data_IF_267093533499
#
_entry.id   IF_267093533499
#
_cell.length_a   1.000
_cell.length_b   1.000
_cell.length_c   1.000
_cell.angle_alpha   90.00
_cell.angle_beta   90.00
_cell.angle_gamma   90.00
#
_symmetry.space_group_name_H-M   'P 1'
#
loop_
_entity.id
_entity.type
_entity.pdbx_description
1 polymer ?
#
# COMPACT_ATOMS: atom_id res chain seq x y z
N UNK A 1 32.65 11.67 -22.46
CA UNK A 1 32.87 10.40 -22.25
C UNK A 1 32.64 10.26 -20.47
N UNK A 2 33.25 11.29 -19.59
CA UNK A 2 32.47 10.92 -18.56
C UNK A 2 30.75 10.70 -18.21
N UNK A 3 30.10 11.28 -19.09
CA UNK A 3 28.34 11.25 -18.94
C UNK A 3 27.79 10.31 -18.98
N UNK A 4 28.55 9.40 -20.47
CA UNK A 4 27.88 8.44 -20.82
C UNK A 4 28.48 6.97 -19.92
N UNK A 5 29.81 7.39 -18.64
CA UNK A 5 30.03 6.75 -17.94
C UNK A 5 28.78 6.83 -16.84
N UNK A 6 28.36 7.49 -16.19
CA UNK A 6 27.35 7.76 -15.31
C UNK A 6 26.20 7.31 -16.02
N UNK A 7 25.97 7.58 -17.30
CA UNK A 7 24.30 6.88 -17.90
C UNK A 7 24.13 5.50 -17.94
N UNK A 8 25.46 4.53 -17.84
CA UNK A 8 25.90 3.18 -18.09
C UNK A 8 25.73 2.72 -16.59
N UNK A 9 25.90 3.50 -15.69
CA UNK A 9 26.23 3.23 -14.18
C UNK A 9 24.77 3.13 -13.89
N UNK A 10 23.90 4.23 -14.13
CA UNK A 10 22.47 4.58 -14.06
C UNK A 10 21.72 3.36 -14.49
N UNK A 11 21.80 2.98 -15.52
CA UNK A 11 21.10 1.61 -16.00
C UNK A 11 21.41 0.39 -15.60
N UNK A 12 22.94 0.09 -15.37
CA UNK A 12 23.13 -0.94 -14.66
C UNK A 12 22.15 -1.19 -12.97
N UNK A 13 22.14 -0.19 -12.36
CA UNK A 13 21.89 0.20 -10.84
C UNK A 13 20.22 0.09 -11.32
N UNK A 14 19.43 0.06 -12.64
CA UNK A 14 17.81 0.37 -12.04
C UNK A 14 17.53 -0.92 -11.72
N UNK A 15 17.00 -1.33 -10.43
CA UNK A 15 16.08 -2.66 -10.20
C UNK A 15 14.76 -1.99 -10.39
N UNK A 16 14.32 -3.45 -10.69
CA UNK A 16 12.69 -3.36 -11.17
C UNK A 16 11.96 -2.99 -9.88
N UNK A 17 11.03 -2.42 -9.41
CA UNK A 17 10.10 -2.48 -8.18
C UNK A 17 9.57 -3.70 -8.55
N UNK A 18 9.81 -3.95 -6.91
CA UNK A 18 8.78 -5.51 -6.74
C UNK A 18 7.27 -4.91 -6.05
N UNK A 19 6.63 -4.80 -7.06
CA UNK A 19 5.51 -4.07 -6.05
C UNK A 19 4.64 -5.75 -5.94
N UNK A 20 4.34 -5.10 -4.48
CA UNK A 20 3.87 -6.91 -4.37
C UNK A 20 2.52 -6.71 -4.69
N UNK A 21 1.85 -8.05 -5.27
CA UNK A 21 0.85 -8.13 -5.69
C UNK A 21 -0.79 -8.32 -4.77
N UNK A 22 -0.56 -7.40 -3.76
CA UNK A 22 -1.91 -7.29 -3.20
C UNK A 22 -2.40 -6.33 -3.86
N UNK A 23 -3.60 -7.00 -4.61
CA UNK A 23 -4.66 -5.79 -5.08
C UNK A 23 -5.81 -5.24 -5.07
N UNK A 24 -6.21 -4.02 -4.60
CA UNK A 24 -7.66 -3.33 -3.96
C UNK A 24 -8.05 -2.98 -5.45
N UNK A 25 -9.81 -3.48 -5.69
CA UNK A 25 -10.61 -3.05 -6.82
C UNK A 25 -11.23 -1.44 -7.12
N UNK A 26 -9.99 -0.80 -5.96
CA UNK A 26 -10.48 0.70 -6.59
C UNK A 26 -9.07 1.69 -5.64
N UNK A 27 -8.98 3.19 -6.11
CA UNK A 27 -8.24 3.74 -5.66
C UNK A 27 -8.95 4.45 -5.01
N UNK A 28 -10.13 4.46 -4.59
CA UNK A 28 -10.72 5.62 -3.49
C UNK A 28 -12.29 4.69 -3.17
N UNK A 29 -12.69 4.20 -1.94
CA UNK A 29 -13.41 3.91 -1.31
C UNK A 29 -14.22 5.14 -0.55
N UNK A 30 -15.48 5.13 -0.91
CA UNK A 30 -16.26 5.80 -0.17
C UNK A 30 -17.52 5.45 0.87
N UNK A 31 -17.62 5.86 2.26
CA UNK A 31 -18.18 5.29 3.04
C UNK A 31 -19.26 5.90 3.22
N UNK A 32 -20.64 5.45 2.66
CA UNK A 32 -22.22 6.11 3.01
C UNK A 32 -22.63 6.19 4.46
N UNK A 33 -22.71 7.38 5.09
CA UNK A 33 -22.99 7.79 6.27
C UNK A 33 -24.22 7.17 6.73
N UNK A 34 -24.90 6.22 6.00
CA UNK A 34 -26.21 5.42 6.54
C UNK A 34 -25.65 4.17 6.49
N UNK A 35 -24.99 3.73 6.29
CA UNK A 35 -23.69 2.18 6.25
C UNK A 35 -23.13 2.01 7.93
N UNK A 36 -23.01 0.66 7.96
CA UNK A 36 -22.45 0.19 9.24
C UNK A 36 -20.52 -0.09 8.82
N UNK A 37 -20.82 -0.41 7.74
CA UNK A 37 -19.49 -0.60 7.38
C UNK A 37 -19.47 -0.67 5.61
N UNK A 38 -18.02 -0.67 5.36
CA UNK A 38 -17.82 -1.17 3.34
C UNK A 38 -16.68 -1.92 3.76
N UNK A 39 -16.84 -2.66 2.26
CA UNK A 39 -15.91 -3.82 2.44
C UNK A 39 -14.58 -3.61 1.20
N UNK A 40 -13.54 -3.38 2.14
CA UNK A 40 -12.74 -3.19 0.67
C UNK A 40 -12.02 -4.56 0.42
N UNK A 41 -12.37 -4.50 -1.08
CA UNK A 41 -11.40 -6.46 -1.07
C UNK A 41 -10.10 -6.36 -1.99
N UNK A 42 -9.40 -7.36 -1.25
CA UNK A 42 -8.40 -7.56 -1.25
C UNK A 42 -7.79 -8.93 -2.24
N UNK A 43 -6.87 -8.62 -3.02
CA UNK A 43 -6.84 -9.84 -4.16
C UNK A 43 -5.35 -10.20 -4.16
N UNK A 44 -4.44 -11.29 -3.95
CA UNK A 44 -3.14 -11.60 -4.11
C UNK A 44 -3.14 -12.30 -5.19
N UNK A 45 -2.46 -11.82 -5.90
CA UNK A 45 -2.18 -12.44 -7.53
C UNK A 45 -0.81 -13.13 -7.99
N UNK A 46 -0.03 -13.48 -6.56
CA UNK A 46 1.16 -13.88 -6.74
C UNK A 46 0.83 -15.37 -6.69
N UNK A 47 2.38 -16.18 -6.86
CA UNK A 47 1.91 -17.46 -6.41
C UNK A 47 2.58 -18.15 -5.32
N UNK A 48 2.54 -17.32 -4.58
CA UNK A 48 2.74 -17.36 -3.38
C UNK A 48 1.98 -16.93 -2.51
N UNK A 49 1.70 -17.26 -1.26
CA UNK A 49 1.12 -16.96 0.53
C UNK A 49 1.73 -15.31 0.40
N UNK A 50 1.13 -14.30 1.10
CA UNK A 50 1.31 -13.34 1.55
C UNK A 50 0.49 -13.13 2.53
N UNK A 51 0.68 -11.77 3.32
CA UNK A 51 0.14 -11.34 4.78
C UNK A 51 -0.62 -10.08 4.18
N UNK A 52 -1.46 -9.31 4.00
CA UNK A 52 -1.90 -7.92 4.20
C UNK A 52 -2.03 -7.41 5.42
N UNK A 53 -1.31 -6.35 6.27
CA UNK A 53 -2.01 -5.45 7.00
C UNK A 53 -2.34 -4.27 6.68
N UNK A 54 -3.37 -3.73 7.21
CA UNK A 54 -3.77 -2.31 6.98
C UNK A 54 -4.15 -1.62 7.57
N UNK A 55 -4.01 -0.39 8.20
CA UNK A 55 -4.41 0.56 9.03
C UNK A 55 -5.12 1.99 8.32
N UNK A 56 -5.32 2.91 9.07
CA UNK A 56 -5.92 4.18 9.10
C UNK A 56 -5.12 5.17 9.50
N UNK A 57 -4.87 6.28 8.94
CA UNK A 57 -3.95 7.32 8.96
C UNK A 57 -4.49 8.13 8.92
N UNK A 58 -3.99 9.95 9.55
CA UNK A 58 -4.71 11.19 9.65
C UNK A 58 -3.66 11.91 8.62
N UNK A 59 -2.44 11.54 8.02
CA UNK A 59 -1.63 11.91 7.02
C UNK A 59 -0.57 12.63 7.79
N UNK A 60 -0.02 11.86 8.54
CA UNK A 60 1.31 12.32 9.28
C UNK A 60 2.14 10.67 8.90
N UNK A 61 3.25 10.56 8.24
CA UNK A 61 3.95 9.33 7.90
C UNK A 61 4.65 9.14 8.74
N UNK A 62 5.12 9.83 9.34
CA UNK A 62 5.70 9.27 10.87
C UNK A 62 5.26 8.91 11.76
N UNK A 63 3.93 8.86 12.12
CA UNK A 63 3.18 8.08 13.18
C UNK A 63 2.69 6.60 12.51
N UNK A 64 3.07 5.84 13.77
CA UNK A 64 2.81 4.63 13.64
C UNK A 64 1.55 4.09 13.85
N UNK A 65 0.82 2.93 13.49
CA UNK A 65 -0.46 2.66 13.51
C UNK A 65 -1.83 2.13 15.37
N UNK A 66 -0.19 1.74 16.12
CA UNK A 66 -0.87 1.61 17.38
C UNK A 66 -0.96 3.40 18.29
N UNK A 67 -0.63 4.83 17.62
CA UNK A 67 0.05 6.02 17.80
C UNK A 67 -0.92 6.84 17.48
N UNK A 68 -2.07 6.25 15.85
CA UNK A 68 -2.94 7.07 15.43
C UNK A 68 -4.41 6.48 16.12
N UNK A 69 -5.22 7.63 16.12
CA UNK A 69 -6.70 7.79 16.96
C UNK A 69 -7.76 8.43 15.39
N UNK A 70 -8.44 7.50 15.13
CA UNK A 70 -9.10 7.83 13.62
C UNK A 70 -10.78 7.37 14.01
N UNK A 71 -11.68 8.18 13.58
CA UNK A 71 -12.85 7.43 13.65
C UNK A 71 -13.66 6.15 13.33
N UNK A 72 -12.41 5.45 12.44
CA UNK A 72 -13.27 4.12 12.07
C UNK A 72 -12.27 3.01 12.29
N UNK A 73 -12.70 1.45 12.25
CA UNK A 73 -11.77 0.94 12.70
C UNK A 73 -11.82 -0.23 11.13
N UNK A 74 -10.82 -0.83 10.78
CA UNK A 74 -10.52 -2.48 10.55
C UNK A 74 -10.64 -3.61 11.04
N UNK A 75 -11.42 -4.41 9.83
CA UNK A 75 -11.64 -5.79 10.56
C UNK A 75 -11.44 -7.02 9.46
N UNK A 76 -10.45 -7.74 9.33
CA UNK A 76 -9.59 -7.91 10.44
C UNK A 76 -7.89 -7.16 10.08
N UNK A 77 -7.53 -6.59 11.32
CA UNK A 77 -6.38 -5.72 10.97
C UNK A 77 -4.95 -6.46 10.41
N UNK A 78 -5.15 -8.27 10.10
CA UNK A 78 -4.25 -8.84 9.52
C UNK A 78 -5.03 -10.06 8.88
#
# INVERSE_FOLDING_TARGET
MMKYIVLFFCFIFSVAAQANNIITNGTRFIYPGNEREITVQLSNTADRPAVAQAWLDTGDANATPDTITTPFIITPPV
#
